data_IF_585021345280
#
_entry.id   IF_585021345280
#
_cell.length_a   1.000
_cell.length_b   1.000
_cell.length_c   1.000
_cell.angle_alpha   90.00
_cell.angle_beta   90.00
_cell.angle_gamma   90.00
#
_symmetry.space_group_name_H-M   'P 1'
#
loop_
_entity.id
_entity.type
_entity.pdbx_description
1 polymer ?
#
# COMPACT_ATOMS: atom_id res chain seq x y z
N UNK A 1 -11.04 -18.59 -27.21
CA UNK A 1 -10.30 -19.40 -26.88
C UNK A 1 -9.10 -19.16 -26.23
N UNK A 2 -8.79 -19.39 -24.77
CA UNK A 2 -7.60 -18.92 -23.84
C UNK A 2 -7.69 -17.09 -24.04
N UNK A 3 -7.98 -16.43 -23.08
CA UNK A 3 -7.06 -16.72 -21.91
C UNK A 3 -8.29 -16.08 -21.32
N UNK A 4 -8.87 -16.37 -19.70
CA UNK A 4 -9.32 -16.13 -18.68
C UNK A 4 -8.58 -16.26 -17.34
N UNK A 5 -7.64 -15.44 -17.51
CA UNK A 5 -6.69 -15.91 -16.26
C UNK A 5 -7.57 -14.79 -15.22
N UNK A 6 -8.51 -15.39 -14.69
CA UNK A 6 -8.84 -14.26 -13.09
C UNK A 6 -7.52 -14.28 -12.20
N UNK A 7 -7.57 -12.85 -11.60
CA UNK A 7 -6.62 -12.52 -10.54
C UNK A 7 -6.50 -13.14 -9.75
N UNK A 8 -7.65 -13.81 -9.33
CA UNK A 8 -7.45 -14.62 -8.15
C UNK A 8 -6.59 -15.95 -8.31
N UNK A 9 -6.37 -16.27 -9.33
CA UNK A 9 -5.80 -17.28 -10.09
C UNK A 9 -4.14 -16.84 -10.36
N UNK A 10 -4.01 -16.44 -11.09
CA UNK A 10 -2.33 -15.71 -10.77
C UNK A 10 -1.98 -15.38 -9.05
N UNK A 11 -2.78 -14.91 -8.49
CA UNK A 11 -2.43 -14.57 -7.14
C UNK A 11 -2.30 -16.59 -6.35
N UNK A 12 -2.86 -16.95 -6.55
CA UNK A 12 -2.57 -18.22 -5.60
C UNK A 12 -1.04 -19.33 -6.48
N UNK A 13 -1.87 -19.12 -7.63
CA UNK A 13 0.39 -19.77 -8.46
C UNK A 13 1.33 -18.67 -7.83
N UNK A 14 1.11 -17.55 -7.57
CA UNK A 14 2.23 -17.16 -7.17
C UNK A 14 2.27 -17.54 -5.91
N UNK A 15 1.63 -17.79 -4.65
CA UNK A 15 1.30 -17.69 -3.72
C UNK A 15 2.30 -19.61 -3.57
N UNK A 16 1.31 -20.31 -4.25
CA UNK A 16 2.37 -21.20 -4.41
C UNK A 16 3.58 -22.08 -5.01
N UNK A 17 4.01 -21.05 -5.47
CA UNK A 17 5.49 -20.88 -6.07
C UNK A 17 6.53 -20.56 -4.75
N UNK A 18 6.09 -19.32 -4.26
CA UNK A 18 6.60 -18.58 -3.22
C UNK A 18 7.00 -19.98 -1.92
N UNK A 19 5.78 -20.43 -1.90
CA UNK A 19 6.16 -22.04 -0.65
C UNK A 19 6.91 -22.90 -1.14
N UNK A 20 7.14 -23.00 -2.35
CA UNK A 20 8.37 -24.03 -2.76
C UNK A 20 10.33 -23.43 -2.56
N UNK A 21 9.76 -22.11 -2.95
CA UNK A 21 11.28 -20.86 -2.28
C UNK A 21 11.57 -20.71 -1.09
N UNK A 22 10.25 -21.08 0.06
CA UNK A 22 10.26 -20.62 1.37
C UNK A 22 11.02 -21.93 2.03
N UNK A 23 10.15 -23.48 1.41
CA UNK A 23 11.02 -24.32 1.81
C UNK A 23 12.08 -24.81 1.73
N UNK A 24 12.60 -24.38 0.62
CA UNK A 24 13.84 -24.27 -0.01
C UNK A 24 15.62 -22.93 0.81
N UNK A 25 14.37 -21.75 0.85
CA UNK A 25 15.20 -21.12 2.35
C UNK A 25 15.37 -21.92 3.46
N UNK A 26 14.35 -22.39 3.93
CA UNK A 26 14.40 -23.24 5.19
C UNK A 26 15.31 -23.98 5.20
N UNK A 27 15.79 -24.52 4.12
CA UNK A 27 16.90 -25.67 3.89
C UNK A 27 18.48 -25.17 3.77
N UNK A 28 18.46 -23.87 3.14
CA UNK A 28 19.73 -23.12 2.92
C UNK A 28 19.70 -22.39 4.29
N UNK A 29 19.19 -21.73 5.05
CA UNK A 29 19.80 -21.26 6.49
C UNK A 29 20.29 -22.09 7.54
N UNK A 30 20.42 -23.52 7.15
CA UNK A 30 20.84 -24.42 7.98
C UNK A 30 22.04 -24.99 7.91
N UNK A 31 22.54 -24.20 7.13
CA UNK A 31 24.08 -24.43 7.29
C UNK A 31 24.84 -23.67 7.97
N UNK A 32 25.45 -24.18 9.09
CA UNK A 32 26.30 -24.13 10.06
C UNK A 32 26.63 -22.58 10.31
N UNK A 33 25.93 -21.50 11.63
CA UNK A 33 26.89 -20.47 12.09
C UNK A 33 27.86 -20.39 12.35
N UNK A 34 29.26 -19.77 12.32
CA UNK A 34 30.47 -20.36 13.09
C UNK A 34 30.76 -20.46 14.02
N UNK A 35 31.23 -21.49 14.96
CA UNK A 35 31.37 -21.84 15.87
C UNK A 35 32.52 -20.65 16.64
N UNK A 36 32.23 -19.32 16.91
CA UNK A 36 32.36 -18.63 18.06
C UNK A 36 31.56 -18.00 18.60
N UNK A 37 31.16 -18.27 19.37
CA UNK A 37 29.63 -17.43 20.36
C UNK A 37 29.45 -15.73 20.24
N UNK A 38 28.33 -15.69 19.21
CA UNK A 38 28.50 -13.96 19.13
C UNK A 38 27.50 -13.71 19.92
N UNK A 39 27.85 -12.83 20.64
CA UNK A 39 26.96 -12.04 22.15
C UNK A 39 26.24 -11.57 21.64
N UNK A 40 24.67 -12.88 21.64
CA UNK A 40 23.31 -12.39 21.36
C UNK A 40 22.51 -11.26 22.44
N UNK A 41 21.67 -10.44 21.72
CA UNK A 41 21.32 -9.53 22.54
C UNK A 41 19.59 -9.85 22.96
N UNK A 42 19.40 -10.12 23.98
CA UNK A 42 18.21 -10.17 24.20
C UNK A 42 17.44 -9.19 24.38
N UNK A 43 16.44 -9.03 23.52
CA UNK A 43 15.53 -7.90 24.02
C UNK A 43 14.32 -8.36 24.86
N UNK A 44 14.53 -6.89 26.33
CA UNK A 44 13.57 -6.95 27.25
C UNK A 44 12.91 -6.28 27.56
N UNK A 45 11.78 -6.37 26.67
CA UNK A 45 10.52 -5.19 26.45
C UNK A 45 9.61 -5.76 26.04
N UNK A 46 8.12 -5.21 26.37
CA UNK A 46 7.05 -5.95 25.95
C UNK A 46 7.30 -5.34 24.39
N UNK A 47 6.40 -6.39 23.53
CA UNK A 47 6.13 -7.50 24.47
C UNK A 47 6.97 -9.14 24.79
N UNK A 48 8.08 -8.56 24.21
CA UNK A 48 9.48 -9.82 24.30
C UNK A 48 9.72 -10.05 25.37
N UNK A 49 9.02 -9.24 26.96
CA UNK A 49 9.81 -9.82 28.34
C UNK A 49 9.02 -10.82 28.68
N UNK A 50 7.95 -11.52 28.31
CA UNK A 50 7.09 -12.22 28.81
C UNK A 50 7.84 -13.88 28.81
N UNK A 51 7.83 -14.25 29.99
CA UNK A 51 8.65 -15.52 30.21
C UNK A 51 7.50 -16.85 30.08
N UNK A 52 6.52 -16.53 29.50
CA UNK A 52 5.78 -17.60 29.03
C UNK A 52 6.26 -17.73 27.48
N UNK A 53 6.77 -17.35 27.20
CA UNK A 53 7.04 -17.31 25.48
C UNK A 53 7.97 -18.46 25.15
N UNK A 54 7.59 -19.31 23.89
CA UNK A 54 7.70 -20.91 23.54
C UNK A 54 8.24 -20.88 22.56
N UNK A 55 9.35 -19.58 22.30
CA UNK A 55 9.73 -19.81 20.95
C UNK A 55 10.66 -18.50 20.92
N UNK A 56 11.88 -18.17 20.28
CA UNK A 56 13.11 -17.25 20.21
C UNK A 56 13.24 -16.81 18.66
N UNK A 57 13.25 -15.85 17.92
CA UNK A 57 13.18 -15.31 17.33
C UNK A 57 14.39 -15.27 16.76
N UNK A 58 15.72 -14.60 16.33
CA UNK A 58 17.03 -14.57 16.00
C UNK A 58 16.94 -13.79 14.92
N UNK A 59 17.31 -12.53 14.95
CA UNK A 59 17.86 -11.62 13.91
C UNK A 59 19.35 -11.85 13.29
N UNK A 60 19.62 -11.07 11.85
CA UNK A 60 20.48 -11.44 11.43
C UNK A 60 21.77 -10.69 11.92
N UNK A 61 21.18 -9.32 12.78
CA UNK A 61 22.09 -8.75 13.66
C UNK A 61 21.83 -9.17 14.99
N UNK A 62 21.73 -10.19 15.73
CA UNK A 62 21.62 -11.17 16.78
C UNK A 62 21.10 -10.96 17.87
N UNK A 63 20.08 -10.30 17.61
CA UNK A 63 18.95 -9.74 18.82
C UNK A 63 17.88 -10.47 18.48
N UNK A 64 17.47 -11.42 20.01
CA UNK A 64 16.81 -12.38 20.48
C UNK A 64 15.14 -11.63 21.03
N UNK A 65 14.16 -12.59 20.50
CA UNK A 65 12.97 -11.93 20.51
C UNK A 65 12.15 -13.31 20.98
N UNK A 66 11.73 -12.88 22.55
CA UNK A 66 11.06 -14.07 23.61
C UNK A 66 9.30 -13.93 22.40
N UNK A 67 8.78 -14.73 21.90
CA UNK A 67 7.62 -14.81 21.01
C UNK A 67 7.10 -16.03 21.74
N UNK A 68 5.43 -15.99 20.87
CA UNK A 68 4.73 -17.25 20.98
C UNK A 68 4.68 -17.75 20.01
N UNK A 69 4.23 -19.06 19.90
CA UNK A 69 4.68 -19.95 18.59
C UNK A 69 2.71 -19.53 18.12
N UNK A 70 2.03 -19.73 18.59
CA UNK A 70 0.24 -19.30 18.72
C UNK A 70 0.26 -18.21 18.15
N UNK A 71 1.11 -16.42 18.29
CA UNK A 71 0.71 -15.93 17.46
C UNK A 71 1.52 -15.68 15.91
N UNK A 72 2.67 -16.71 15.93
CA UNK A 72 3.38 -16.58 14.91
C UNK A 72 2.59 -17.60 14.14
N UNK A 73 1.77 -18.82 14.78
CA UNK A 73 1.00 -19.10 13.69
C UNK A 73 -0.37 -18.99 13.44
N UNK A 74 -1.24 -18.15 14.32
CA UNK A 74 -2.14 -17.08 13.83
C UNK A 74 -1.86 -16.13 13.29
N UNK A 75 -0.84 -15.20 13.02
CA UNK A 75 -0.41 -14.55 12.28
C UNK A 75 -0.22 -14.76 10.80
N UNK A 76 0.10 -16.05 11.03
CA UNK A 76 0.24 -16.63 9.12
C UNK A 76 -0.90 -17.36 9.03
N UNK A 77 -1.52 -17.39 7.58
CA UNK A 77 -2.59 -17.81 7.29
C UNK A 77 -1.87 -18.93 6.42
N UNK A 78 -0.85 -19.28 5.78
CA UNK A 78 -0.67 -20.72 5.37
C UNK A 78 0.89 -21.55 6.70
N UNK A 79 0.84 -22.75 5.93
CA UNK A 79 1.82 -23.50 6.92
C UNK A 79 2.95 -23.22 7.19
N UNK A 80 3.45 -21.66 7.21
CA UNK A 80 4.79 -21.59 6.85
C UNK A 80 5.50 -21.72 8.46
N UNK A 81 5.30 -21.27 9.53
CA UNK A 81 5.21 -21.72 10.71
C UNK A 81 5.53 -22.85 11.16
N UNK A 82 3.89 -23.78 10.91
CA UNK A 82 4.02 -25.00 11.32
C UNK A 82 4.85 -26.11 10.51
N UNK A 83 5.37 -25.60 9.46
CA UNK A 83 6.72 -26.36 8.98
C UNK A 83 8.20 -26.13 9.22
N UNK A 84 8.17 -24.47 9.57
CA UNK A 84 9.32 -24.05 9.93
C UNK A 84 9.72 -24.57 11.60
N UNK A 85 8.64 -24.90 12.44
CA UNK A 85 8.76 -25.12 14.22
C UNK A 85 8.88 -26.93 13.42
N UNK A 86 8.53 -27.61 12.68
CA UNK A 86 8.62 -28.88 12.88
C UNK A 86 9.80 -29.21 12.60
N UNK A 87 11.48 -28.64 11.81
CA UNK A 87 12.42 -28.93 11.76
C UNK A 87 12.87 -28.66 12.88
N UNK A 88 14.21 -29.80 13.08
CA UNK A 88 15.14 -29.62 13.88
C UNK A 88 15.46 -28.16 14.88
N UNK A 89 15.27 -27.54 14.87
CA UNK A 89 15.84 -26.08 15.75
C UNK A 89 16.62 -26.40 16.84
N UNK A 90 17.67 -25.22 16.81
CA UNK A 90 18.64 -25.52 17.87
C UNK A 90 18.00 -24.81 19.10
N UNK A 91 18.27 -25.37 20.32
CA UNK A 91 17.75 -24.92 21.29
C UNK A 91 18.62 -24.09 22.75
N UNK A 92 18.00 -22.55 23.33
CA UNK A 92 19.09 -22.36 24.57
C UNK A 92 17.62 -22.81 25.78
N UNK A 93 18.80 -22.42 26.72
CA UNK A 93 17.87 -22.88 28.36
C UNK A 93 17.85 -21.80 28.28
N UNK A 94 16.24 -20.80 28.95
CA UNK A 94 16.02 -19.95 29.52
C UNK A 94 15.72 -20.22 31.17
N UNK A 95 16.66 -20.07 32.03
CA UNK A 95 16.14 -20.24 33.41
C UNK A 95 15.12 -19.29 33.63
N UNK A 96 14.09 -19.99 34.39
CA UNK A 96 13.70 -19.39 35.28
C UNK A 96 14.01 -19.00 36.33
N UNK A 97 14.07 -18.07 37.04
CA UNK A 97 14.41 -18.25 38.59
C UNK A 97 13.78 -18.62 39.64
N UNK A 98 12.97 -19.49 39.51
CA UNK A 98 11.51 -19.97 40.52
C UNK A 98 11.41 -21.12 40.16
N UNK A 99 12.36 -22.30 39.45
CA UNK A 99 12.04 -23.84 39.70
C UNK A 99 12.92 -24.57 40.11
N UNK A 100 12.77 -25.07 41.40
CA UNK A 100 13.40 -26.24 41.92
C UNK A 100 13.74 -27.19 41.22
N UNK A 101 15.06 -28.61 41.95
CA UNK A 101 15.74 -28.67 41.25
C UNK A 101 15.40 -30.25 40.52
N UNK A 102 14.19 -30.19 40.39
CA UNK A 102 13.80 -31.46 39.60
C UNK A 102 12.83 -31.59 38.88
N UNK A 103 12.46 -30.40 37.80
CA UNK A 103 11.86 -30.57 36.60
C UNK A 103 13.00 -31.43 35.64
N UNK A 104 12.40 -32.50 34.94
CA UNK A 104 13.24 -33.07 33.63
C UNK A 104 13.87 -31.84 32.68
N UNK A 105 14.74 -32.48 32.08
CA UNK A 105 15.96 -31.18 31.22
C UNK A 105 14.77 -31.00 29.80
N UNK A 106 13.64 -31.49 29.44
CA UNK A 106 13.04 -31.22 28.43
C UNK A 106 11.75 -30.16 28.39
N UNK A 107 11.83 -28.94 29.45
CA UNK A 107 10.98 -28.19 29.84
C UNK A 107 11.26 -26.92 29.38
N UNK A 108 12.82 -26.94 29.96
CA UNK A 108 13.60 -25.47 29.87
C UNK A 108 14.07 -25.24 28.45
N UNK A 109 13.95 -25.54 27.48
CA UNK A 109 14.41 -26.01 26.37
C UNK A 109 13.76 -24.89 24.89
N UNK A 110 14.03 -23.82 24.90
CA UNK A 110 13.13 -22.94 24.25
C UNK A 110 13.48 -23.11 22.88
N UNK A 111 13.25 -23.70 21.66
CA UNK A 111 13.50 -23.66 20.36
C UNK A 111 14.05 -21.97 19.77
N UNK A 112 15.27 -22.14 19.00
CA UNK A 112 15.57 -20.64 18.29
C UNK A 112 15.40 -21.05 16.95
N UNK A 113 14.79 -19.49 16.37
CA UNK A 113 14.87 -19.86 14.50
C UNK A 113 15.31 -18.72 14.48
N UNK A 114 16.40 -18.80 13.67
CA UNK A 114 17.60 -17.65 12.93
C UNK A 114 16.53 -17.14 11.48
N UNK A 115 16.78 -15.66 11.80
CA UNK A 115 15.94 -14.99 10.28
C UNK A 115 17.04 -13.80 9.26
N UNK A 116 16.92 -14.02 8.32
CA UNK A 116 18.05 -13.28 8.14
C UNK A 116 17.32 -11.84 7.77
N UNK A 117 16.93 -11.28 8.47
CA UNK A 117 16.09 -9.89 8.32
C UNK A 117 16.83 -9.46 10.13
N UNK A 118 17.05 -7.99 10.08
CA UNK A 118 17.97 -7.74 10.82
C UNK A 118 16.80 -7.10 12.10
N UNK A 119 16.95 -6.66 12.50
CA UNK A 119 16.27 -6.44 14.28
C UNK A 119 15.47 -5.29 13.74
N UNK A 120 15.74 -4.30 12.61
CA UNK A 120 15.11 -3.05 12.31
C UNK A 120 13.63 -3.50 11.54
N UNK A 121 13.55 -4.62 10.81
CA UNK A 121 13.12 -5.56 9.99
C UNK A 121 12.07 -6.59 11.09
N UNK A 122 12.45 -7.23 12.14
CA UNK A 122 12.00 -8.13 12.70
C UNK A 122 11.48 -7.84 14.15
N UNK A 123 11.52 -6.57 14.99
CA UNK A 123 11.07 -5.99 15.85
C UNK A 123 9.80 -5.41 15.55
N UNK A 124 9.57 -4.61 14.36
CA UNK A 124 8.07 -4.46 13.85
C UNK A 124 7.23 -5.36 13.38
N UNK A 125 8.02 -5.89 12.97
CA UNK A 125 7.10 -7.37 12.02
C UNK A 125 6.53 -7.97 12.93
N UNK A 126 7.03 -8.00 14.20
CA UNK A 126 6.74 -9.12 15.82
C UNK A 126 5.88 -8.40 16.23
N UNK A 127 5.79 -7.30 16.90
CA UNK A 127 5.48 -6.60 17.45
C UNK A 127 3.44 -6.04 16.92
N UNK A 128 3.47 -6.34 15.34
CA UNK A 128 2.59 -6.53 14.54
C UNK A 128 1.67 -7.40 14.63
N UNK A 129 2.27 -8.75 15.28
CA UNK A 129 1.76 -9.91 15.52
C UNK A 129 0.82 -9.59 16.83
N UNK A 130 1.44 -8.83 17.68
CA UNK A 130 0.95 -8.53 19.16
C UNK A 130 -0.70 -7.95 19.17
N UNK A 131 -1.48 -7.98 19.52
CA UNK A 131 -2.43 -7.06 19.78
C UNK A 131 -2.66 -6.02 21.12
N UNK A 132 -3.33 -5.04 21.10
CA UNK A 132 -3.88 -4.15 20.21
C UNK A 132 -3.82 -3.46 19.21
N UNK A 133 -3.32 -3.91 17.86
CA UNK A 133 -2.65 -3.16 16.44
C UNK A 133 -3.06 -2.17 16.44
N UNK A 134 -4.15 -1.18 17.49
CA UNK A 134 -4.62 -0.13 17.11
C UNK A 134 -4.11 1.05 17.27
N UNK A 135 -3.09 1.09 18.89
CA UNK A 135 -2.32 2.38 18.35
C UNK A 135 -1.59 2.86 17.53
N UNK A 136 -2.14 3.70 16.63
CA UNK A 136 -1.69 4.65 15.58
C UNK A 136 0.00 5.40 15.91
N UNK A 137 0.26 5.46 17.05
CA UNK A 137 1.59 6.75 17.29
C UNK A 137 1.85 5.71 17.72
N UNK A 138 1.85 4.48 18.13
CA UNK A 138 2.69 3.35 18.34
C UNK A 138 3.40 2.73 16.84
N UNK A 139 2.56 2.68 15.83
CA UNK A 139 2.72 2.35 14.35
C UNK A 139 3.57 3.59 13.98
N UNK A 140 3.39 4.93 13.79
CA UNK A 140 4.26 5.56 13.26
C UNK A 140 5.86 5.73 13.79
N UNK A 141 5.49 5.41 14.91
CA UNK A 141 6.92 4.89 15.35
C UNK A 141 8.07 4.04 14.58
N UNK A 142 7.07 2.57 15.01
CA UNK A 142 8.30 1.28 14.29
C UNK A 142 8.15 1.26 12.73
N UNK A 143 6.95 2.14 12.11
CA UNK A 143 7.40 2.66 10.82
C UNK A 143 7.43 3.50 10.03
N UNK A 144 8.40 4.35 10.70
CA UNK A 144 8.60 5.87 10.56
C UNK A 144 9.59 5.87 9.39
N UNK A 145 10.18 5.03 9.09
CA UNK A 145 11.35 5.52 7.79
C UNK A 145 10.96 4.20 6.82
N UNK A 146 10.68 4.91 5.42
CA UNK A 146 10.42 4.10 4.52
C UNK A 146 10.62 2.81 4.30
N UNK A 147 12.50 2.61 4.26
CA UNK A 147 13.15 1.53 4.09
C UNK A 147 12.61 -0.21 5.19
N UNK A 148 12.78 0.82 6.40
CA UNK A 148 11.82 -0.19 7.12
C UNK A 148 10.96 -0.83 7.26
N UNK A 149 9.84 0.24 6.33
CA UNK A 149 8.53 0.01 6.22
C UNK A 149 8.35 -0.85 5.07
N UNK A 150 9.69 -0.87 4.09
CA UNK A 150 9.50 -1.82 2.78
C UNK A 150 9.75 -3.08 2.93
N UNK A 151 10.91 -3.18 3.62
CA UNK A 151 11.43 -4.23 4.70
C UNK A 151 10.31 -5.05 5.37
N UNK A 152 9.65 -4.71 6.74
CA UNK A 152 8.12 -4.93 6.76
C UNK A 152 7.19 -5.84 6.51
N UNK A 153 7.54 -5.01 5.02
CA UNK A 153 6.09 -5.61 3.98
C UNK A 153 6.83 -6.31 3.35
N UNK A 154 8.18 -6.57 2.86
CA UNK A 154 8.70 -7.68 2.52
C UNK A 154 8.73 -8.92 3.33
N UNK A 155 9.12 -8.43 4.50
CA UNK A 155 9.11 -9.58 5.76
C UNK A 155 7.46 -10.43 5.70
N UNK A 156 6.73 -9.40 6.07
CA UNK A 156 5.37 -9.80 6.47
C UNK A 156 4.29 -11.04 5.49
N UNK A 157 5.27 -10.75 4.12
CA UNK A 157 4.75 -10.86 2.68
C UNK A 157 5.61 -12.29 2.49
N UNK A 158 7.01 -12.47 2.94
CA UNK A 158 8.03 -13.42 2.79
C UNK A 158 7.24 -15.16 3.87
N UNK A 159 7.08 -13.92 5.25
CA UNK A 159 6.61 -15.14 6.19
C UNK A 159 5.26 -15.36 5.74
N UNK A 160 3.97 -14.44 5.23
CA UNK A 160 2.66 -15.19 4.48
C UNK A 160 1.43 -14.63 6.07
N UNK A 161 2.06 -13.49 6.29
CA UNK A 161 1.78 -12.76 7.74
C UNK A 161 0.79 -11.43 7.48
N UNK A 162 -0.39 -12.09 6.86
CA UNK A 162 -1.50 -11.37 6.51
C UNK A 162 -2.45 -10.24 6.92
N UNK A 163 -2.74 -10.32 8.64
CA UNK A 163 -2.77 -9.46 9.59
C UNK A 163 -1.49 -8.20 9.26
N UNK A 164 -0.50 -8.73 9.73
CA UNK A 164 1.02 -7.66 9.86
C UNK A 164 1.29 -7.09 8.41
N UNK A 165 1.04 -7.61 7.22
CA UNK A 165 1.31 -7.26 5.84
C UNK A 165 0.01 -6.33 5.61
N UNK A 166 -1.03 -6.12 6.26
CA UNK A 166 -1.91 -5.39 5.81
C UNK A 166 -2.23 -3.81 6.17
N UNK A 167 -1.42 -4.21 7.56
CA UNK A 167 -1.03 -3.04 8.57
C UNK A 167 -0.17 -2.15 7.82
N UNK A 168 1.36 -2.93 7.52
CA UNK A 168 2.46 -2.19 7.20
C UNK A 168 2.37 -1.43 5.44
N UNK A 169 1.23 -2.12 4.73
CA UNK A 169 1.11 -2.18 3.61
C UNK A 169 -0.05 -0.87 3.24
N UNK A 170 -0.77 -0.19 4.68
CA UNK A 170 -2.05 0.54 4.47
C UNK A 170 -0.99 2.17 4.99
N UNK A 171 0.09 1.63 6.07
CA UNK A 171 0.87 2.74 6.46
C UNK A 171 1.93 3.10 5.48
N UNK A 172 2.51 2.35 4.99
CA UNK A 172 3.44 1.77 3.84
C UNK A 172 2.83 3.75 2.80
N UNK A 173 1.41 2.69 2.16
CA UNK A 173 1.23 3.97 1.31
C UNK A 173 0.27 5.27 1.50
N UNK A 174 -0.14 5.41 2.89
CA UNK A 174 -0.53 6.39 3.42
C UNK A 174 -0.09 7.82 4.13
N UNK A 175 1.64 6.93 4.40
CA UNK A 175 2.81 7.99 5.00
C UNK A 175 4.09 8.34 4.46
N UNK A 176 4.45 6.81 3.25
CA UNK A 176 5.09 7.12 2.87
C UNK A 176 4.91 7.19 1.17
N UNK A 177 4.36 6.42 0.72
CA UNK A 177 4.25 6.77 -1.10
C UNK A 177 2.82 7.97 -1.08
N UNK A 178 1.78 8.27 -0.69
CA UNK A 178 1.14 9.20 -1.39
C UNK A 178 1.34 10.55 -1.07
N UNK A 179 2.14 11.04 0.20
CA UNK A 179 2.73 12.42 0.10
C UNK A 179 3.96 12.67 -0.86
N UNK A 180 4.51 11.76 -1.39
CA UNK A 180 5.70 12.15 -2.28
C UNK A 180 4.99 12.19 -4.09
N UNK A 181 3.88 11.60 -3.73
CA UNK A 181 2.96 11.75 -5.38
C UNK A 181 3.50 11.03 -6.38
N UNK A 182 4.76 11.94 -7.39
CA UNK A 182 5.48 10.85 -8.19
C UNK A 182 6.43 10.44 -7.85
N UNK A 183 6.74 10.79 -7.17
CA UNK A 183 8.16 9.64 -6.17
C UNK A 183 7.50 8.50 -5.58
N UNK A 184 6.06 9.02 -5.04
CA UNK A 184 5.62 7.46 -4.39
C UNK A 184 4.93 6.25 -5.58
N UNK A 185 4.91 6.69 -6.73
CA UNK A 185 4.66 6.06 -7.85
C UNK A 185 6.07 5.66 -8.10
N UNK A 186 7.17 6.28 -8.01
CA UNK A 186 8.40 5.35 -8.31
C UNK A 186 8.97 5.00 -7.71
N UNK A 187 8.87 4.74 -6.19
CA UNK A 187 9.32 4.10 -5.10
C UNK A 187 8.65 2.94 -5.23
N UNK A 188 7.30 2.43 -5.19
CA UNK A 188 6.26 1.46 -5.31
C UNK A 188 6.58 0.52 -6.55
N UNK A 189 6.88 1.07 -7.71
CA UNK A 189 7.24 0.28 -8.77
C UNK A 189 8.80 -0.04 -9.17
N UNK A 190 9.59 0.91 -8.21
CA UNK A 190 10.82 0.04 -7.83
C UNK A 190 11.52 -0.68 -7.05
N UNK A 191 10.31 -0.87 -5.89
CA UNK A 191 9.96 -2.05 -5.08
C UNK A 191 9.30 -3.17 -5.44
N UNK A 192 8.91 -3.11 -6.34
CA UNK A 192 7.97 -4.35 -7.01
C UNK A 192 8.72 -5.20 -8.05
N UNK A 193 9.86 -4.20 -8.48
CA UNK A 193 11.17 -4.56 -9.23
C UNK A 193 12.02 -5.30 -8.79
N UNK A 194 12.65 -4.80 -7.90
CA UNK A 194 13.76 -4.82 -7.13
C UNK A 194 13.98 -6.04 -5.55
N UNK A 195 12.53 -5.77 -5.47
CA UNK A 195 12.50 -6.55 -3.99
C UNK A 195 11.43 -7.54 -4.02
N UNK A 196 10.55 -7.54 -5.46
CA UNK A 196 9.46 -8.27 -5.59
C UNK A 196 8.26 -8.80 -4.71
N UNK A 197 8.33 -7.29 -4.37
CA UNK A 197 6.84 -6.79 -3.42
C UNK A 197 5.78 -6.72 -4.34
N UNK A 198 4.40 -7.17 -3.50
CA UNK A 198 3.55 -7.07 -3.79
C UNK A 198 2.52 -6.50 -3.66
N UNK A 199 2.53 -5.22 -4.18
CA UNK A 199 2.06 -3.62 -3.89
C UNK A 199 1.41 -3.06 -4.99
N UNK A 200 0.48 -3.29 -5.87
CA UNK A 200 0.23 -3.24 -7.10
C UNK A 200 -0.98 -2.22 -6.97
N UNK A 201 -1.55 -2.98 -6.19
CA UNK A 201 -2.80 -1.54 -5.70
C UNK A 201 -2.06 -0.09 -4.98
N UNK A 202 -1.63 -0.25 -4.18
CA UNK A 202 -0.33 1.14 -4.06
C UNK A 202 0.38 1.62 -4.69
N UNK A 203 0.68 0.96 -5.91
CA UNK A 203 1.20 1.58 -7.31
C UNK A 203 0.35 2.18 -8.00
N UNK A 204 -0.81 1.59 -7.88
CA UNK A 204 -2.14 2.12 -9.17
C UNK A 204 -2.41 3.02 -8.19
N UNK A 205 -2.55 3.17 -6.37
CA UNK A 205 -3.54 4.13 -5.93
C UNK A 205 -2.40 5.54 -5.69
N UNK A 206 -0.72 5.50 -6.07
CA UNK A 206 0.17 7.01 -6.53
C UNK A 206 -0.28 6.91 -7.88
N UNK A 207 -0.63 6.51 -8.90
CA UNK A 207 -0.79 6.37 -10.01
C UNK A 207 -1.79 7.50 -10.29
N UNK A 208 -2.88 7.48 -9.77
CA UNK A 208 -4.15 7.55 -9.72
C UNK A 208 -3.80 9.16 -8.82
N UNK A 209 -2.97 9.53 -7.90
CA UNK A 209 -2.53 10.16 -6.96
C UNK A 209 -2.11 11.23 -7.93
N UNK A 210 -1.14 11.00 -8.40
CA UNK A 210 -0.66 11.80 -10.07
C UNK A 210 -1.56 12.79 -10.29
N UNK A 211 -2.50 12.10 -10.93
CA UNK A 211 -3.50 12.54 -11.91
C UNK A 211 -4.50 13.78 -11.21
N UNK A 212 -3.84 14.15 -9.75
CA UNK A 212 -4.05 15.56 -8.79
C UNK A 212 -3.43 16.54 -9.24
N UNK A 213 -1.99 16.68 -10.06
CA UNK A 213 -1.27 17.22 -10.13
C UNK A 213 -1.31 17.54 -11.79
N UNK A 214 -1.45 19.12 -12.61
CA UNK A 214 -1.03 19.14 -14.03
C UNK A 214 0.05 18.56 -14.75
N UNK A 215 0.21 18.00 -15.58
CA UNK A 215 1.13 17.19 -16.10
C UNK A 215 2.89 18.07 -16.77
N UNK A 216 2.77 19.37 -16.95
CA UNK A 216 3.61 20.49 -17.33
C UNK A 216 4.11 20.79 -15.11
N UNK A 217 3.12 20.86 -14.29
CA UNK A 217 3.83 21.45 -12.86
C UNK A 217 4.31 20.15 -12.33
N UNK A 218 4.44 19.11 -12.69
CA UNK A 218 5.08 18.05 -11.99
C UNK A 218 7.07 18.21 -11.58
N UNK A 219 6.94 18.50 -10.51
CA UNK A 219 8.68 18.52 -10.13
C UNK A 219 9.20 17.10 -10.11
N UNK A 220 10.58 17.61 -10.40
CA UNK A 220 11.86 16.69 -10.41
C UNK A 220 11.65 16.05 -8.57
N UNK A 221 11.76 15.17 -8.83
CA UNK A 221 11.48 14.16 -7.65
C UNK A 221 12.80 12.84 -7.55
N UNK A 222 14.52 12.96 -6.35
CA UNK A 222 14.89 11.84 -6.99
C UNK A 222 15.03 10.12 -7.29
N UNK A 223 13.61 10.05 -6.46
CA UNK A 223 12.85 8.91 -6.84
C UNK A 223 12.71 8.43 -8.39
N UNK A 224 12.59 9.32 -9.34
CA UNK A 224 12.95 9.32 -10.68
C UNK A 224 13.89 8.48 -10.75
N UNK A 225 14.83 8.57 -10.27
CA UNK A 225 16.34 7.37 -10.59
C UNK A 225 16.18 6.10 -10.62
N UNK A 226 15.34 5.41 -9.89
CA UNK A 226 14.94 4.02 -9.55
C UNK A 226 13.82 3.85 -10.52
N UNK A 227 13.05 4.47 -11.77
CA UNK A 227 12.38 4.21 -12.90
C UNK A 227 13.21 4.15 -13.91
N UNK A 228 12.93 3.27 -15.33
CA UNK A 228 13.19 3.79 -16.28
C UNK A 228 11.94 4.73 -17.21
N UNK A 229 12.75 5.42 -17.74
CA UNK A 229 12.20 6.27 -18.80
C UNK A 229 11.10 6.09 -19.42
N UNK A 230 10.63 4.67 -19.87
CA UNK A 230 9.35 3.73 -19.92
C UNK A 230 8.17 3.94 -19.10
N UNK A 231 8.69 3.73 -17.96
CA UNK A 231 8.11 3.93 -16.36
C UNK A 231 7.00 4.82 -16.88
N UNK A 232 8.20 5.97 -16.55
CA UNK A 232 7.51 7.81 -16.46
C UNK A 232 6.88 7.93 -18.12
N UNK A 233 7.16 7.46 -19.50
CA UNK A 233 6.25 7.47 -20.39
C UNK A 233 4.92 6.79 -20.13
N UNK A 234 5.04 5.42 -19.86
CA UNK A 234 3.61 4.82 -19.37
C UNK A 234 2.57 5.92 -18.09
N UNK A 235 3.08 6.38 -17.30
CA UNK A 235 2.32 6.90 -16.37
C UNK A 235 1.57 8.64 -17.28
N UNK A 236 2.81 8.87 -18.15
CA UNK A 236 2.21 10.10 -18.37
C UNK A 236 1.55 9.85 -19.66
N UNK A 237 1.74 8.65 -19.82
CA UNK A 237 0.05 8.07 -21.58
C UNK A 237 -0.56 7.73 -20.60
N UNK A 238 -1.04 7.40 -19.15
CA UNK A 238 -2.16 7.39 -18.63
C UNK A 238 -2.49 8.62 -17.89
N UNK A 239 -2.02 9.63 -17.66
CA UNK A 239 -2.39 10.40 -17.26
C UNK A 239 -3.34 11.27 -18.33
N UNK A 240 -2.60 11.22 -19.92
CA UNK A 240 -3.12 12.20 -20.51
C UNK A 240 -4.49 11.38 -21.20
N UNK A 241 -4.31 9.94 -21.10
CA UNK A 241 -5.82 9.11 -21.32
C UNK A 241 -7.06 9.69 -20.77
N UNK A 242 -5.99 9.82 -19.11
CA UNK A 242 -7.42 9.68 -18.12
C UNK A 242 -7.86 10.79 -18.47
N UNK A 243 -7.17 12.50 -18.66
CA UNK A 243 -7.48 13.62 -19.27
C UNK A 243 -8.34 14.14 -20.17
N UNK A 244 -7.85 13.19 -21.73
CA UNK A 244 -8.94 13.31 -22.37
C UNK A 244 -10.43 12.93 -22.02
N UNK A 245 -10.45 11.26 -21.23
CA UNK A 245 -11.54 10.45 -20.83
C UNK A 245 -12.78 11.63 -20.13
N UNK A 246 -11.56 12.47 -19.01
CA UNK A 246 -12.64 13.55 -17.98
C UNK A 246 -13.03 14.58 -19.17
N UNK A 247 -12.72 14.96 -20.14
CA UNK A 247 -12.66 16.29 -20.99
C UNK A 247 -13.50 15.71 -21.83
N UNK A 248 -13.77 14.71 -22.29
CA UNK A 248 -14.98 13.94 -22.79
C UNK A 248 -16.18 13.82 -22.27
N UNK A 249 -15.76 13.35 -21.16
CA UNK A 249 -17.37 13.54 -20.20
C UNK A 249 -18.00 14.77 -19.74
N UNK A 250 -17.06 15.87 -19.53
CA UNK A 250 -17.51 16.99 -19.68
C UNK A 250 -18.17 17.96 -21.11
N UNK A 251 -18.11 17.20 -21.88
CA UNK A 251 -18.30 18.03 -23.26
C UNK A 251 -19.51 17.63 -23.58
N UNK A 252 -19.64 15.73 -23.14
CA UNK A 252 -20.71 15.33 -24.19
C UNK A 252 -22.20 15.28 -22.72
N UNK A 253 -22.84 15.86 -22.85
CA UNK A 253 -23.65 16.55 -22.11
C UNK A 253 -24.82 15.41 -21.99
N UNK A 254 -24.84 14.33 -23.11
CA UNK A 254 -26.03 13.08 -22.57
C UNK A 254 -26.06 12.25 -21.03
N UNK A 255 -24.90 12.47 -20.13
CA UNK A 255 -25.36 12.29 -18.94
C UNK A 255 -26.31 13.30 -18.15
N UNK A 256 -26.76 14.33 -18.90
CA UNK A 256 -27.48 15.57 -18.35
C UNK A 256 -29.21 15.18 -18.54
N UNK A 257 -30.39 14.23 -17.38
CA UNK A 257 -31.46 13.50 -17.41
C UNK A 257 -32.37 15.18 -17.22
N UNK A 258 -32.41 15.68 -16.16
CA UNK A 258 -33.12 16.64 -15.68
C UNK A 258 -33.27 18.24 -16.82
N UNK A 259 -34.43 17.85 -17.31
CA UNK A 259 -34.50 19.01 -18.29
C UNK A 259 -35.01 20.63 -18.10
N UNK A 260 -35.47 21.02 -16.83
CA UNK A 260 -35.67 21.88 -15.85
C UNK A 260 -34.98 22.71 -14.62
N UNK A 261 -33.71 22.86 -15.73
CA UNK A 261 -32.39 23.49 -14.48
C UNK A 261 -32.60 24.57 -14.97
N UNK A 262 -31.89 25.77 -14.27
CA UNK A 262 -32.43 26.89 -14.84
C UNK A 262 -31.52 27.69 -16.02
N UNK A 263 -30.15 26.66 -16.27
CA UNK A 263 -29.21 27.38 -17.16
C UNK A 263 -30.09 27.12 -19.12
N UNK A 264 -30.91 25.89 -19.03
CA UNK A 264 -31.76 25.59 -20.11
C UNK A 264 -33.46 26.06 -19.79
N UNK A 265 -33.59 26.98 -18.69
CA UNK A 265 -35.03 27.86 -19.56
C UNK A 265 -34.65 29.30 -19.04
N UNK A 266 -33.38 29.84 -18.82
CA UNK A 266 -33.57 31.16 -18.88
C UNK A 266 -33.12 31.56 -20.72
N UNK A 267 -34.52 32.68 -20.68
CA UNK A 267 -34.72 33.15 -22.13
C UNK A 267 -34.17 34.70 -22.11
N UNK A 268 -33.85 35.35 -21.40
CA UNK A 268 -33.32 36.56 -21.06
C UNK A 268 -31.52 36.45 -21.19
N UNK A 269 -31.00 35.50 -20.62
CA UNK A 269 -29.54 35.89 -20.84
C UNK A 269 -28.86 35.68 -22.55
N UNK A 270 -28.54 36.59 -22.82
CA UNK A 270 -27.83 36.57 -24.02
C UNK A 270 -26.98 35.58 -24.84
N UNK A 271 -27.08 35.07 -26.00
CA UNK A 271 -25.80 34.04 -26.49
C UNK A 271 -26.32 32.60 -25.87
N UNK A 272 -27.55 32.27 -26.72
CA UNK A 272 -28.21 30.48 -26.39
C UNK A 272 -26.98 29.87 -27.59
N UNK A 273 -26.97 28.83 -26.78
CA UNK A 273 -26.23 27.56 -27.52
C UNK A 273 -27.23 26.54 -27.40
N UNK A 274 -27.34 25.92 -28.88
CA UNK A 274 -27.89 24.27 -28.78
C UNK A 274 -26.98 22.86 -28.33
N UNK A 275 -27.65 22.80 -27.24
CA UNK A 275 -27.12 21.31 -26.88
C UNK A 275 -27.51 19.61 -26.71
N UNK A 276 -26.80 19.13 -26.82
CA UNK A 276 -27.50 17.84 -26.78
C UNK A 276 -27.15 17.38 -25.76
N UNK A 277 -28.68 16.80 -25.46
CA UNK A 277 -28.66 16.12 -23.30
C UNK A 277 -29.15 14.51 -23.58
N UNK A 278 -29.21 13.57 -22.92
CA UNK A 278 -29.99 12.20 -22.57
C UNK A 278 -30.95 12.42 -24.12
N UNK A 279 -30.84 10.96 -24.10
CA UNK A 279 -32.09 10.45 -25.41
C UNK A 279 -32.19 11.81 -26.53
N UNK A 280 -30.82 12.12 -26.85
CA UNK A 280 -30.36 12.96 -28.20
C UNK A 280 -31.33 13.66 -28.32
N UNK A 281 -31.67 14.93 -26.90
CA UNK A 281 -32.57 15.64 -26.87
C UNK A 281 -31.99 17.21 -27.15
N UNK A 282 -32.45 18.01 -28.27
CA UNK A 282 -31.74 19.32 -28.25
C UNK A 282 -32.43 20.46 -26.98
N UNK A 283 -31.60 21.19 -26.45
CA UNK A 283 -31.86 22.24 -25.86
C UNK A 283 -31.19 23.41 -25.46
N UNK A 284 -31.72 24.45 -25.78
CA UNK A 284 -30.78 25.67 -25.24
C UNK A 284 -30.37 25.74 -24.02
N UNK A 285 -29.26 26.10 -23.83
CA UNK A 285 -28.08 26.61 -22.90
C UNK A 285 -27.83 28.16 -23.03
N UNK A 286 -28.05 28.35 -21.65
CA UNK A 286 -27.92 29.86 -21.60
C UNK A 286 -25.94 30.12 -21.36
N UNK A 287 -25.55 31.20 -22.15
CA UNK A 287 -23.99 31.55 -22.42
C UNK A 287 -23.17 31.16 -21.47
N UNK A 288 -23.07 31.60 -19.76
CA UNK A 288 -22.64 31.57 -18.72
C UNK A 288 -22.42 29.72 -18.47
N UNK A 289 -23.55 29.33 -18.66
CA UNK A 289 -23.27 27.66 -18.83
C UNK A 289 -22.20 26.97 -19.23
N UNK A 290 -22.64 27.08 -20.48
CA UNK A 290 -21.84 26.87 -22.06
C UNK A 290 -20.09 27.32 -21.21
N UNK A 291 -20.01 28.23 -20.74
CA UNK A 291 -18.28 28.96 -20.58
C UNK A 291 -17.86 27.92 -19.49
N UNK A 292 -19.05 27.86 -18.51
CA UNK A 292 -18.48 26.94 -17.54
C UNK A 292 -18.30 25.57 -17.48
N UNK A 293 -19.53 25.09 -18.38
CA UNK A 293 -18.88 23.51 -18.72
C UNK A 293 -17.47 23.25 -19.93
N UNK A 294 -17.13 24.52 -20.43
CA UNK A 294 -15.98 24.49 -21.35
C UNK A 294 -14.80 24.51 -20.13
N UNK A 295 -14.63 25.41 -19.24
CA UNK A 295 -14.16 25.86 -18.02
C UNK A 295 -13.53 24.86 -17.80
N UNK A 296 -14.71 23.60 -17.16
CA UNK A 296 -14.76 22.45 -16.46
C UNK A 296 -14.15 21.46 -17.14
N UNK A 297 -14.38 21.70 -18.64
CA UNK A 297 -13.51 20.29 -19.29
C UNK A 297 -11.88 20.69 -19.80
N UNK A 298 -11.86 21.62 -19.64
CA UNK A 298 -10.24 22.02 -19.60
C UNK A 298 -9.48 21.79 -18.56
N UNK A 299 -9.83 22.09 -17.50
CA UNK A 299 -9.84 22.02 -16.14
C UNK A 299 -9.83 20.41 -15.60
N UNK A 300 -10.65 19.66 -16.49
CA UNK A 300 -10.83 18.09 -15.86
C UNK A 300 -9.88 17.52 -16.52
N UNK A 301 -9.38 17.96 -17.89
CA UNK A 301 -8.31 17.34 -18.86
C UNK A 301 -6.99 17.19 -17.80
N UNK A 302 -6.65 18.98 -17.23
CA UNK A 302 -5.26 19.15 -17.06
C UNK A 302 -5.06 18.03 -15.33
N UNK A 303 -6.42 18.01 -14.47
CA UNK A 303 -6.56 17.55 -13.63
C UNK A 303 -7.70 16.32 -13.02
N UNK A 304 -7.00 15.12 -14.24
CA UNK A 304 -8.37 14.33 -14.30
C UNK A 304 -8.74 13.26 -13.14
N UNK A 305 -8.72 14.17 -11.75
CA UNK A 305 -9.32 13.20 -10.26
C UNK A 305 -10.29 13.57 -9.98
N UNK A 306 -11.13 12.77 -9.14
CA UNK A 306 -12.52 13.25 -8.11
C UNK A 306 -12.13 14.07 -7.21
N UNK A 307 -11.01 14.29 -6.73
CA UNK A 307 -10.74 15.10 -6.21
C UNK A 307 -10.53 16.47 -5.86
N UNK A 308 -11.30 17.34 -6.68
CA UNK A 308 -11.32 18.69 -6.78
C UNK A 308 -11.66 19.24 -5.27
N UNK A 309 -9.59 19.58 -4.23
CA UNK A 309 -9.90 20.45 -3.63
C UNK A 309 -10.93 22.01 -3.49
N UNK A 310 -10.61 23.17 -2.62
CA UNK A 310 -11.23 24.62 -2.87
C UNK A 310 -10.35 25.02 -3.74
N UNK A 311 -10.51 24.48 -5.32
CA UNK A 311 -9.27 25.03 -6.17
C UNK A 311 -10.22 26.12 -6.80
N UNK A 312 -9.36 27.63 -6.07
CA UNK A 312 -9.38 28.68 -6.77
C UNK A 312 -8.84 28.82 -8.58
N UNK A 313 -9.60 27.94 -9.52
CA UNK A 313 -9.29 28.77 -10.44
C UNK A 313 -8.67 30.06 -10.55
N UNK A 314 -7.79 30.62 -10.81
CA UNK A 314 -7.36 31.45 -10.76
C UNK A 314 -7.22 31.82 -12.01
N UNK A 315 -8.20 32.83 -11.85
CA UNK A 315 -9.33 33.47 -13.11
C UNK A 315 -10.77 34.08 -13.06
N UNK A 316 -11.37 33.18 -12.08
CA UNK A 316 -13.00 33.52 -12.56
C UNK A 316 -13.39 33.77 -11.14
N UNK A 317 -14.49 34.68 -10.32
CA UNK A 317 -14.37 35.29 -9.00
C UNK A 317 -16.20 34.49 -9.31
N UNK A 318 -15.61 33.50 -9.20
CA UNK A 318 -16.94 32.25 -8.75
C UNK A 318 -16.47 30.70 -7.98
N UNK A 319 -16.48 30.66 -6.91
CA UNK A 319 -16.02 30.15 -5.74
C UNK A 319 -17.09 29.04 -5.43
N UNK A 320 -18.51 29.49 -5.67
CA UNK A 320 -19.51 28.76 -5.19
C UNK A 320 -20.30 27.99 -6.40
N UNK A 321 -19.64 27.48 -7.89
CA UNK A 321 -20.14 27.09 -8.47
C UNK A 321 -20.13 25.56 -8.95
N UNK A 322 -19.26 25.26 -8.51
CA UNK A 322 -18.32 23.85 -8.56
C UNK A 322 -18.91 22.54 -7.59
N UNK A 323 -19.53 23.05 -6.54
CA UNK A 323 -20.27 21.79 -5.63
C UNK A 323 -20.96 20.92 -6.42
N UNK A 324 -22.18 21.06 -7.22
CA UNK A 324 -22.51 20.08 -8.07
C UNK A 324 -22.14 19.10 -8.67
N UNK A 325 -21.11 19.71 -9.56
CA UNK A 325 -20.31 19.09 -10.60
C UNK A 325 -19.07 18.54 -9.71
N UNK A 326 -18.64 19.27 -8.73
CA UNK A 326 -17.72 17.46 -7.56
C UNK A 326 -18.15 16.90 -6.88
N UNK A 327 -19.52 16.81 -6.22
CA UNK A 327 -20.36 16.19 -6.50
C UNK A 327 -20.91 14.82 -7.28
N UNK A 328 -20.86 14.92 -8.01
CA UNK A 328 -21.23 14.08 -9.56
C UNK A 328 -19.87 13.50 -10.06
N UNK A 329 -18.90 14.04 -9.82
CA UNK A 329 -17.54 13.57 -10.14
C UNK A 329 -17.12 12.65 -9.09
N UNK A 330 -17.66 12.77 -8.17
CA UNK A 330 -17.60 11.73 -6.43
C UNK A 330 -18.20 10.28 -6.68
N UNK A 331 -19.85 10.36 -7.59
CA UNK A 331 -20.59 8.89 -8.27
C UNK A 331 -20.28 8.31 -9.00
N UNK A 332 -19.23 8.55 -9.78
CA UNK A 332 -18.71 7.66 -10.98
C UNK A 332 -17.47 7.56 -10.78
#
# INVERSE_FOLDING_TARGET
MGDNDSPHAVSITYRKKRLRELYMLACCIFIDPPMSDPTYIAVNEPPFDDEKADVVIRSSDGFEYRTHQVLLRRSSVESVWPAVLSLPQPRKYYRSDNCSILSTPSHDMIPIIPVPEDSKVVDPLLRLCYPPWDDARCRVTLLSDLETCLGVVQAAQKYCMDGPEKIARTHLLTHHLLPLSLGGYAVALHAQRDRGLAISEETRRCARAFLRTPLLEQAYTPELECITAGDYLRLHSFHVRCGNAAEAVARNLRWIIKENSPWFECTACRGLAVVVISSDRRKWASKWWTDFIGEAAVALKERPTRQWGSVQCAGAGYTGRWKPFAKFLQMK
#
